data_IF_545056024058
#
_entry.id   IF_545056024058
#
_cell.length_a   1.000
_cell.length_b   1.000
_cell.length_c   1.000
_cell.angle_alpha   90.00
_cell.angle_beta   90.00
_cell.angle_gamma   90.00
#
_symmetry.space_group_name_H-M   'P 1'
#
loop_
_entity.id
_entity.type
_entity.pdbx_description
1 polymer ?
#
# COMPACT_ATOMS: atom_id res chain seq x y z
N UNK A 1 36.90 16.52 -9.11
CA UNK A 1 36.19 17.22 -8.47
C UNK A 1 34.84 17.09 -7.80
N UNK A 2 34.10 17.39 -8.18
CA UNK A 2 32.33 17.02 -7.50
C UNK A 2 32.14 15.50 -7.22
N UNK A 3 32.62 14.56 -8.55
CA UNK A 3 32.60 13.27 -7.98
C UNK A 3 34.01 12.48 -7.08
N UNK A 4 34.54 13.13 -6.99
CA UNK A 4 35.90 12.89 -5.64
C UNK A 4 35.54 13.35 -4.71
N UNK A 5 34.71 14.53 -4.23
CA UNK A 5 34.29 14.79 -3.00
C UNK A 5 32.99 13.76 -2.58
N UNK A 6 32.42 13.16 -3.54
CA UNK A 6 31.54 12.37 -3.57
C UNK A 6 32.18 10.91 -3.25
N UNK A 7 33.36 10.66 -3.17
CA UNK A 7 33.97 9.34 -2.68
C UNK A 7 34.30 9.60 -1.40
N UNK A 8 34.42 10.68 -0.68
CA UNK A 8 34.61 10.81 1.02
C UNK A 8 33.25 10.39 1.66
N UNK A 9 33.78 9.19 2.43
CA UNK A 9 32.90 8.21 3.07
C UNK A 9 31.86 9.25 4.02
N UNK A 10 32.55 10.19 4.47
CA UNK A 10 31.24 10.76 5.36
C UNK A 10 30.30 11.82 4.54
N UNK A 11 30.79 12.42 3.35
CA UNK A 11 29.93 12.75 2.76
C UNK A 11 28.95 12.31 1.92
N UNK A 12 29.21 11.16 1.01
CA UNK A 12 28.42 10.45 1.18
C UNK A 12 27.58 9.85 1.74
N UNK A 13 27.84 9.62 2.87
CA UNK A 13 27.12 9.05 3.71
C UNK A 13 25.70 10.39 4.41
N UNK A 14 26.32 11.30 4.49
CA UNK A 14 25.42 12.46 4.64
C UNK A 14 24.48 12.78 3.53
N UNK A 15 24.69 12.21 2.58
CA UNK A 15 24.81 12.78 1.17
C UNK A 15 22.91 11.67 0.88
N UNK A 16 23.37 10.21 1.00
CA UNK A 16 22.66 9.09 1.74
C UNK A 16 21.50 9.64 2.74
N UNK A 17 21.93 10.08 3.82
CA UNK A 17 20.70 10.61 4.68
C UNK A 17 19.38 11.55 4.24
N UNK A 18 20.25 12.50 3.55
CA UNK A 18 19.27 13.64 2.86
C UNK A 18 18.33 12.77 1.65
N UNK A 19 18.86 12.08 1.38
CA UNK A 19 18.10 11.36 0.17
C UNK A 19 17.18 10.56 0.51
N UNK A 20 17.21 9.90 1.82
CA UNK A 20 16.90 9.04 2.24
C UNK A 20 15.25 9.76 3.00
N UNK A 21 15.87 11.03 3.60
CA UNK A 21 14.92 12.28 4.09
C UNK A 21 13.33 12.48 3.17
N UNK A 22 14.14 13.11 1.62
CA UNK A 22 13.93 13.34 0.77
C UNK A 22 12.39 12.19 0.19
N UNK A 23 13.14 10.92 0.33
CA UNK A 23 12.60 9.91 -0.09
C UNK A 23 11.35 9.65 0.90
N UNK A 24 11.39 9.52 2.06
CA UNK A 24 10.49 8.99 2.98
C UNK A 24 9.63 10.41 2.94
N UNK A 25 9.59 11.94 2.95
CA UNK A 25 8.63 13.28 3.07
C UNK A 25 7.95 13.07 1.17
N UNK A 26 8.53 12.48 0.45
CA UNK A 26 7.89 12.53 -0.84
C UNK A 26 6.93 11.29 -0.75
N UNK A 27 7.43 10.10 -0.18
CA UNK A 27 6.53 8.81 -0.13
C UNK A 27 5.15 9.28 0.95
N UNK A 28 5.72 9.54 1.91
CA UNK A 28 3.97 10.26 3.00
C UNK A 28 3.73 11.42 1.97
N UNK A 29 4.00 12.30 1.22
CA UNK A 29 3.30 13.12 0.83
C UNK A 29 2.34 12.59 -0.47
N UNK A 30 2.67 11.54 -1.37
CA UNK A 30 1.93 10.84 -1.88
C UNK A 30 0.80 10.33 -1.50
N UNK A 31 1.45 9.59 -0.19
CA UNK A 31 0.12 8.82 0.38
C UNK A 31 -1.10 9.67 0.95
N UNK A 32 -0.51 10.71 1.03
CA UNK A 32 -1.64 12.11 1.58
C UNK A 32 -2.74 11.86 0.21
N UNK A 33 -2.11 12.06 -0.78
CA UNK A 33 -2.87 12.13 -1.91
C UNK A 33 -3.83 10.88 -2.54
N UNK A 34 -3.19 9.68 -1.92
CA UNK A 34 -3.60 8.77 -2.33
C UNK A 34 -5.12 8.24 -1.11
N UNK A 35 -6.05 8.37 -2.02
CA UNK A 35 -7.82 7.73 -1.01
C UNK A 35 -8.00 5.82 -1.38
N UNK A 36 -8.02 6.04 0.09
CA UNK A 36 -8.26 4.40 0.03
C UNK A 36 -9.93 4.57 0.70
N UNK A 37 -10.17 3.67 -0.03
CA UNK A 37 -11.73 2.99 0.38
C UNK A 37 -11.96 1.83 0.25
N UNK A 38 -12.01 1.14 1.51
CA UNK A 38 -12.73 -0.23 1.81
C UNK A 38 -13.91 0.03 1.98
N UNK A 39 -14.63 -1.00 1.10
CA UNK A 39 -16.16 -0.99 1.29
C UNK A 39 -16.38 -2.44 1.80
N UNK A 40 -17.40 -2.62 2.75
CA UNK A 40 -17.17 -4.03 3.14
C UNK A 40 -19.14 -4.23 3.84
N UNK A 41 -19.53 -5.90 3.32
CA UNK A 41 -20.77 -6.67 3.54
C UNK A 41 -20.76 -7.83 3.75
N UNK A 42 -21.52 -8.35 4.78
CA UNK A 42 -21.60 -9.41 5.17
C UNK A 42 -22.32 -10.18 4.86
N UNK A 43 -22.26 -11.01 4.44
CA UNK A 43 -23.66 -12.34 3.77
C UNK A 43 -23.42 -13.38 4.36
N UNK A 44 -24.01 -13.82 5.13
CA UNK A 44 -24.13 -14.85 6.01
C UNK A 44 -22.35 -15.31 6.83
N UNK A 45 -21.98 -16.14 6.46
CA UNK A 45 -20.33 -16.46 6.30
C UNK A 45 -19.41 -16.04 5.78
N UNK A 46 -19.81 -14.94 5.03
CA UNK A 46 -18.82 -14.27 3.69
C UNK A 46 -18.84 -12.95 3.88
N UNK A 47 -17.60 -12.87 4.01
CA UNK A 47 -17.36 -10.88 4.16
C UNK A 47 -16.45 -10.84 2.90
N UNK A 48 -17.72 -10.03 2.05
CA UNK A 48 -17.19 -9.56 0.88
C UNK A 48 -16.24 -8.41 0.85
N UNK A 49 -15.16 -7.47 0.47
CA UNK A 49 -14.81 -6.25 0.48
C UNK A 49 -14.15 -6.18 -0.89
N UNK A 50 -14.50 -4.91 -1.12
CA UNK A 50 -14.40 -4.13 -1.53
C UNK A 50 -12.98 -2.71 -1.30
N UNK A 51 -11.42 -2.90 -2.23
CA UNK A 51 -11.15 -1.57 -1.76
C UNK A 51 -10.54 -0.62 -3.17
N UNK A 52 -11.05 0.28 -3.33
CA UNK A 52 -10.25 1.33 -3.95
C UNK A 52 -9.66 2.43 -3.56
N UNK A 53 -9.01 2.36 -5.09
CA UNK A 53 -7.56 3.29 -4.62
C UNK A 53 -7.57 4.37 -5.26
N UNK A 54 -7.50 5.40 -5.27
CA UNK A 54 -7.59 6.42 -6.08
C UNK A 54 -6.70 7.68 -5.67
N UNK A 55 -5.78 7.72 -7.33
CA UNK A 55 -4.29 8.41 -6.84
C UNK A 55 -5.13 10.14 -7.24
N UNK A 56 -5.19 11.17 -6.17
CA UNK A 56 -5.62 12.68 -6.52
C UNK A 56 -4.48 13.26 -6.88
N UNK A 57 -2.99 12.57 -6.91
CA UNK A 57 -1.45 13.22 -7.23
C UNK A 57 -1.79 13.59 -8.81
N UNK A 58 -1.20 14.46 -9.18
CA UNK A 58 -0.73 14.74 -10.93
C UNK A 58 0.47 13.69 -11.39
N UNK A 59 0.71 13.19 -10.49
CA UNK A 59 2.01 12.05 -10.98
C UNK A 59 1.42 10.66 -11.33
N UNK A 60 1.72 10.19 -11.99
CA UNK A 60 1.54 8.86 -12.12
C UNK A 60 2.60 7.98 -11.39
N UNK A 61 2.00 6.93 -11.00
CA UNK A 61 2.83 6.04 -10.15
C UNK A 61 2.84 4.75 -10.68
N UNK A 62 4.00 4.83 -11.11
CA UNK A 62 5.30 3.84 -11.72
C UNK A 62 5.22 2.42 -10.90
N UNK A 63 5.01 1.50 -11.93
CA UNK A 63 5.27 0.24 -10.99
C UNK A 63 4.60 0.07 -9.61
N UNK A 64 2.98 0.63 -9.72
CA UNK A 64 2.26 0.28 -8.16
C UNK A 64 1.53 -1.07 -8.03
N UNK A 65 1.66 -1.41 -7.02
CA UNK A 65 1.00 -2.50 -6.89
C UNK A 65 0.54 -2.16 -5.05
N UNK A 66 -0.47 -3.33 -4.97
CA UNK A 66 -0.81 -3.36 -3.74
C UNK A 66 -1.26 -4.63 -3.38
N UNK A 67 -1.85 -4.77 -2.03
CA UNK A 67 -2.12 -5.72 -1.31
C UNK A 67 -2.90 -5.69 0.10
N UNK A 68 -4.14 -6.30 -0.17
CA UNK A 68 -4.96 -5.98 1.12
C UNK A 68 -4.48 -7.76 1.86
N UNK A 69 -4.72 -7.01 3.52
CA UNK A 69 -3.67 -7.63 4.70
C UNK A 69 -4.68 -7.51 5.88
N UNK A 70 -4.95 -8.46 6.69
CA UNK A 70 -5.42 -8.35 7.87
C UNK A 70 -4.91 -9.07 8.73
N UNK A 71 -5.40 -8.40 10.48
CA UNK A 71 -4.73 -9.06 11.58
C UNK A 71 -6.26 -9.49 12.64
N UNK A 72 -6.52 -11.13 12.89
CA UNK A 72 -5.27 -11.66 12.94
C UNK A 72 -5.89 -12.28 11.53
N UNK A 73 -4.90 -13.44 11.05
CA UNK A 73 -5.01 -14.11 9.96
C UNK A 73 -6.15 -14.79 9.82
N UNK A 74 -5.92 -15.42 11.21
CA UNK A 74 -6.88 -16.86 10.96
C UNK A 74 -8.50 -17.03 11.72
N UNK A 75 -8.71 -15.50 11.50
CA UNK A 75 -10.31 -15.68 11.54
C UNK A 75 -11.13 -14.78 10.25
N UNK A 76 -10.00 -15.63 9.05
CA UNK A 76 -10.78 -14.57 8.16
C UNK A 76 -9.85 -15.63 6.86
N UNK A 77 -10.49 -16.44 5.73
CA UNK A 77 -9.87 -17.26 4.98
C UNK A 77 -10.27 -16.77 3.51
N UNK A 78 -9.18 -16.77 2.58
CA UNK A 78 -9.55 -16.17 1.56
C UNK A 78 -10.46 -17.12 0.73
N UNK A 79 -11.32 -16.68 0.09
CA UNK A 79 -12.28 -18.00 -0.86
C UNK A 79 -11.47 -17.95 -2.14
N UNK A 80 -12.16 -16.60 -2.62
CA UNK A 80 -11.49 -16.32 -4.05
C UNK A 80 -10.56 -15.80 -3.74
N UNK A 81 -9.26 -15.89 -4.59
CA UNK A 81 -8.31 -15.01 -4.96
C UNK A 81 -8.68 -14.32 -5.94
N UNK A 82 -8.55 -13.05 -6.38
CA UNK A 82 -8.48 -12.55 -7.51
C UNK A 82 -6.40 -12.26 -7.28
N UNK A 83 -5.41 -12.94 -8.37
CA UNK A 83 -4.29 -12.89 -8.21
C UNK A 83 -4.04 -11.41 -7.82
N UNK A 84 -2.85 -11.87 -7.19
CA UNK A 84 -2.14 -10.43 -7.11
C UNK A 84 -1.72 -9.84 -8.59
N UNK A 85 -2.48 -8.40 -7.99
CA UNK A 85 -2.62 -7.65 -9.62
C UNK A 85 -0.93 -7.21 -10.31
N UNK A 86 -1.15 -7.82 -11.02
CA UNK A 86 0.62 -7.38 -11.75
C UNK A 86 0.57 -5.74 -11.84
N UNK A 87 1.70 -5.73 -11.80
CA UNK A 87 2.77 -4.39 -11.53
C UNK A 87 1.71 -3.65 -12.72
N UNK A 88 1.17 -2.21 -12.36
CA UNK A 88 0.64 -1.30 -13.43
C UNK A 88 0.63 0.15 -12.55
N UNK A 89 1.17 1.07 -13.93
CA UNK A 89 0.90 2.47 -13.62
C UNK A 89 -0.76 2.99 -12.66
N UNK A 90 -0.10 3.43 -11.81
CA UNK A 90 -1.83 4.13 -11.33
C UNK A 90 -1.85 5.57 -11.48
N UNK A 91 -2.41 5.78 -13.07
CA UNK A 91 -3.05 7.15 -13.21
C UNK A 91 -4.06 7.56 -12.70
N UNK A 92 -5.33 6.43 -12.34
CA UNK A 92 -6.64 7.55 -11.78
C UNK A 92 -6.90 7.02 -10.27
N UNK A 93 -7.65 5.60 -10.43
CA UNK A 93 -8.24 4.71 -9.89
C UNK A 93 -7.88 3.07 -9.79
N UNK A 94 -8.12 2.59 -9.34
CA UNK A 94 -8.37 1.04 -8.85
C UNK A 94 -8.88 0.22 -7.96
N UNK A 95 -10.02 -0.49 -8.43
CA UNK A 95 -10.34 -1.70 -7.79
C UNK A 95 -10.71 -2.96 -7.50
N UNK A 96 -10.55 -3.42 -6.56
CA UNK A 96 -10.53 -4.85 -6.10
C UNK A 96 -11.26 -5.24 -5.16
N UNK A 97 -11.94 -6.55 -5.36
CA UNK A 97 -12.71 -7.77 -4.60
C UNK A 97 -11.90 -8.46 -4.40
N UNK A 98 -12.39 -8.49 -2.82
CA UNK A 98 -11.94 -9.93 -2.01
C UNK A 98 -13.23 -10.77 -1.03
N UNK A 99 -13.45 -12.30 -1.48
CA UNK A 99 -14.55 -12.71 -0.68
C UNK A 99 -13.70 -13.75 0.12
N UNK A 100 -14.01 -13.48 1.75
CA UNK A 100 -13.35 -13.93 2.67
C UNK A 100 -14.03 -14.65 3.63
N UNK A 101 -13.99 -16.33 3.91
CA UNK A 101 -14.99 -16.51 4.72
C UNK A 101 -14.52 -16.34 6.16
N UNK A 102 -15.72 -16.13 6.49
CA UNK A 102 -15.77 -15.91 8.33
C UNK A 102 -15.48 -17.00 9.15
N UNK A 103 -14.47 -17.42 9.69
CA UNK A 103 -13.75 -18.10 10.97
C UNK A 103 -13.99 -18.21 11.92
N UNK A 104 -13.88 -17.39 12.67
CA UNK A 104 -14.31 -17.09 13.85
C UNK A 104 -14.72 -15.64 14.26
N UNK A 105 -15.48 -15.33 15.42
CA UNK A 105 -16.05 -14.07 15.96
C UNK A 105 -14.73 -13.15 16.61
N UNK A 106 -15.13 -11.70 16.38
CA UNK A 106 -14.73 -10.92 16.89
C UNK A 106 -13.66 -9.68 16.07
N UNK A 107 -13.17 -8.83 16.63
CA UNK A 107 -12.48 -7.95 15.80
C UNK A 107 -11.70 -8.33 14.61
N UNK A 108 -11.47 -7.81 13.49
CA UNK A 108 -10.51 -7.95 12.26
C UNK A 108 -10.25 -6.46 12.18
N UNK A 109 -8.79 -5.98 11.81
CA UNK A 109 -8.15 -5.09 11.25
C UNK A 109 -7.42 -5.20 9.95
N UNK A 110 -7.83 -4.34 8.80
CA UNK A 110 -7.52 -4.34 7.58
C UNK A 110 -6.80 -3.25 6.91
N UNK A 111 -5.31 -3.53 6.51
CA UNK A 111 -4.49 -2.76 6.22
C UNK A 111 -4.23 -3.09 4.83
N UNK A 112 -3.87 -1.85 3.97
CA UNK A 112 -3.40 -1.72 2.68
C UNK A 112 -1.60 -2.23 2.72
N UNK A 113 -0.95 -2.78 1.98
CA UNK A 113 0.17 -2.64 1.55
C UNK A 113 0.63 -1.83 0.40
N UNK A 114 1.22 -0.86 0.19
CA UNK A 114 0.92 -0.61 -1.52
C UNK A 114 2.86 -0.32 -1.77
N UNK A 115 3.19 -0.51 -2.59
CA UNK A 115 4.41 -0.26 -3.46
C UNK A 115 4.86 0.40 -4.26
N UNK A 116 5.36 1.39 -4.55
CA UNK A 116 5.56 2.05 -6.24
C UNK A 116 7.18 2.57 -6.38
N UNK A 117 7.13 2.98 -7.60
CA UNK A 117 8.60 3.54 -7.74
C UNK A 117 8.36 5.10 -7.60
N UNK A 118 10.05 5.54 -6.48
CA UNK A 118 9.81 6.94 -6.32
C UNK A 118 9.68 7.80 -7.26
N UNK A 119 9.01 9.01 -7.25
CA UNK A 119 8.41 9.54 -8.58
C UNK A 119 10.19 9.93 -9.14
N UNK A 120 10.98 10.57 -8.07
CA UNK A 120 12.36 11.18 -8.09
C UNK A 120 13.48 10.49 -8.19
N UNK A 121 13.59 9.70 -7.28
CA UNK A 121 14.52 8.36 -7.51
C UNK A 121 14.10 7.15 -7.88
N UNK A 122 14.43 7.25 -9.20
CA UNK A 122 13.37 6.42 -10.38
C UNK A 122 14.26 4.96 -10.01
N UNK A 123 15.25 4.66 -9.46
CA UNK A 123 16.25 3.82 -8.45
C UNK A 123 15.28 3.15 -7.00
N UNK A 124 14.96 3.56 -6.82
CA UNK A 124 14.31 3.11 -5.67
C UNK A 124 12.46 2.89 -5.60
N UNK A 125 12.37 1.74 -5.18
CA UNK A 125 10.87 1.27 -4.54
C UNK A 125 10.50 1.64 -3.27
N UNK A 126 9.44 2.14 -3.08
CA UNK A 126 8.77 2.47 -1.71
C UNK A 126 7.56 1.61 -1.64
N UNK A 127 7.47 1.29 -0.37
CA UNK A 127 6.89 0.21 0.54
C UNK A 127 6.42 0.63 1.78
N UNK A 128 4.98 1.07 1.53
CA UNK A 128 3.79 1.79 2.86
C UNK A 128 2.75 0.50 3.45
N UNK A 129 2.38 0.89 4.44
CA UNK A 129 1.40 -0.29 4.79
C UNK A 129 0.52 0.70 5.68
N UNK A 130 -0.77 1.15 5.13
CA UNK A 130 -1.93 1.73 5.35
C UNK A 130 -3.06 1.43 6.19
N UNK A 131 -3.29 1.54 7.27
CA UNK A 131 -3.91 1.39 7.96
C UNK A 131 -5.47 1.45 7.73
N UNK A 132 -6.38 0.99 7.64
CA UNK A 132 -8.25 1.11 6.49
C UNK A 132 -9.03 1.30 7.91
N UNK A 133 -9.24 0.24 7.95
CA UNK A 133 -10.74 0.07 9.29
C UNK A 133 -10.38 -1.27 10.37
N UNK A 134 -11.12 -1.15 11.04
CA UNK A 134 -11.52 -2.52 11.84
C UNK A 134 -12.86 -2.78 11.97
N UNK A 135 -13.06 -3.98 11.80
CA UNK A 135 -14.55 -4.25 11.80
C UNK A 135 -15.06 -5.39 12.88
N UNK A 136 -16.11 -5.27 13.29
CA UNK A 136 -16.87 -6.71 13.99
C UNK A 136 -16.84 -7.46 13.38
N UNK A 137 -16.86 -8.81 13.38
CA UNK A 137 -17.15 -9.82 12.88
C UNK A 137 -17.93 -10.79 13.98
N UNK A 138 -19.35 -10.54 13.40
CA UNK A 138 -20.67 -11.02 14.13
C UNK A 138 -20.81 -12.54 13.73
N UNK A 139 -20.94 -13.78 13.86
CA UNK A 139 -21.51 -14.51 13.19
C UNK A 139 -23.04 -15.43 13.82
#
# INVERSE_FOLDING_TARGET
>A
IITDFLKNPLIYTHVLKIDNLVSDILTDYIILHLDFNLKTKIQGDVLVLSLYINNKSNYVLEDFTYKLSWKPKNKLTVIDKKEEVKSLDLHEKEAISYNLKIGKKGVAAFSCIISFINPIFKDRKMIKKIFLRKIQLEK
#
